data_IF_641793760942
#
_entry.id   IF_641793760942
#
_cell.length_a   1.000
_cell.length_b   1.000
_cell.length_c   1.000
_cell.angle_alpha   90.00
_cell.angle_beta   90.00
_cell.angle_gamma   90.00
#
_symmetry.space_group_name_H-M   'P 1'
#
loop_
_entity.id
_entity.type
_entity.pdbx_description
1 polymer ?
#
# COMPACT_ATOMS: atom_id res chain seq x y z
N UNK A 1 38.62 -27.80 45.86
CA UNK A 1 38.01 -27.97 44.31
C UNK A 1 36.85 -26.43 44.61
N UNK A 2 37.71 -25.41 43.83
CA UNK A 2 37.46 -24.17 44.04
C UNK A 2 35.77 -23.43 43.80
N UNK A 3 35.72 -22.58 44.48
CA UNK A 3 34.44 -21.64 44.31
C UNK A 3 34.69 -20.70 43.36
N UNK A 4 35.91 -20.18 42.90
CA UNK A 4 36.46 -19.56 41.71
C UNK A 4 35.94 -20.01 40.37
N UNK A 5 35.46 -20.73 40.25
CA UNK A 5 35.27 -21.49 38.56
C UNK A 5 33.64 -22.08 38.35
N UNK A 6 33.05 -21.64 39.10
CA UNK A 6 31.44 -21.33 38.72
C UNK A 6 31.05 -19.88 38.85
N UNK A 7 32.54 -18.81 39.45
CA UNK A 7 31.84 -16.91 38.66
C UNK A 7 32.22 -16.90 37.39
N UNK A 8 33.40 -17.74 36.99
CA UNK A 8 33.71 -17.14 35.10
C UNK A 8 33.11 -17.83 34.08
N UNK A 9 32.30 -18.83 34.65
CA UNK A 9 31.39 -19.07 33.27
C UNK A 9 30.00 -18.39 33.59
N UNK A 10 29.69 -17.87 34.24
CA UNK A 10 28.58 -16.92 34.39
C UNK A 10 28.61 -15.43 33.86
N UNK A 11 29.97 -14.85 33.57
CA UNK A 11 30.77 -13.42 33.44
C UNK A 11 31.40 -13.44 32.27
N UNK A 12 30.80 -14.78 31.22
CA UNK A 12 30.89 -15.23 29.98
C UNK A 12 29.71 -14.65 29.20
N UNK A 13 28.67 -13.73 29.17
CA UNK A 13 27.42 -13.02 28.70
C UNK A 13 27.48 -13.61 26.85
N UNK A 14 27.78 -14.94 26.63
CA UNK A 14 27.54 -15.67 25.40
C UNK A 14 26.21 -14.98 24.97
N UNK A 15 25.63 -13.77 24.10
CA UNK A 15 24.83 -13.51 23.47
C UNK A 15 23.92 -14.95 22.67
N UNK A 16 23.80 -15.71 23.21
CA UNK A 16 22.87 -16.76 22.35
C UNK A 16 22.28 -15.81 21.49
N UNK A 17 23.03 -15.60 19.94
CA UNK A 17 22.50 -15.40 18.56
C UNK A 17 21.12 -16.38 18.46
N UNK A 18 19.79 -16.49 19.13
CA UNK A 18 19.00 -17.50 18.67
C UNK A 18 19.13 -17.40 16.87
N UNK A 19 19.40 -18.14 16.80
CA UNK A 19 19.23 -19.30 15.14
C UNK A 19 18.06 -19.21 14.94
N UNK A 20 17.45 -18.92 13.62
CA UNK A 20 16.25 -19.09 13.93
C UNK A 20 16.03 -20.35 13.73
N UNK A 21 14.72 -20.98 14.03
CA UNK A 21 14.80 -22.87 14.23
C UNK A 21 14.06 -22.49 12.68
N UNK A 22 14.37 -23.90 12.33
CA UNK A 22 14.13 -24.34 10.56
C UNK A 22 13.20 -24.21 10.42
N UNK A 23 12.12 -24.75 11.73
CA UNK A 23 10.76 -24.80 11.52
C UNK A 23 10.14 -22.66 11.16
N UNK A 24 10.61 -22.03 11.92
CA UNK A 24 9.97 -20.58 11.84
C UNK A 24 10.85 -19.95 10.25
N UNK A 25 12.05 -20.47 9.62
CA UNK A 25 12.23 -20.07 8.35
C UNK A 25 11.40 -20.61 7.23
N UNK A 26 10.75 -21.97 7.50
CA UNK A 26 9.64 -22.55 6.14
C UNK A 26 8.45 -22.01 6.36
N UNK A 27 7.92 -21.71 7.67
CA UNK A 27 6.76 -20.99 7.87
C UNK A 27 7.03 -19.42 7.37
N UNK A 28 7.92 -18.72 7.48
CA UNK A 28 7.97 -17.34 6.91
C UNK A 28 7.76 -17.79 5.11
N UNK A 29 8.75 -18.56 4.72
CA UNK A 29 8.68 -18.49 3.20
C UNK A 29 7.67 -18.87 2.89
N UNK A 30 6.47 -19.92 3.23
CA UNK A 30 5.31 -20.20 2.71
C UNK A 30 4.15 -18.93 3.12
N UNK A 31 4.32 -18.28 4.18
CA UNK A 31 3.88 -16.92 4.68
C UNK A 31 4.08 -15.92 3.26
N UNK A 32 5.43 -15.84 2.63
CA UNK A 32 5.71 -14.98 1.41
C UNK A 32 5.05 -15.04 0.44
N UNK A 33 5.20 -16.61 0.15
CA UNK A 33 4.90 -17.09 -1.21
C UNK A 33 2.84 -16.87 -1.65
N UNK A 34 2.64 -17.27 -0.18
CA UNK A 34 1.13 -16.60 -0.16
C UNK A 34 0.81 -15.14 -0.47
N UNK A 35 2.12 -14.46 -0.07
CA UNK A 35 1.06 -12.79 -0.17
C UNK A 35 1.75 -12.41 -1.43
N UNK A 36 2.89 -12.73 -2.27
CA UNK A 36 2.82 -13.14 -3.35
C UNK A 36 1.81 -13.60 -4.37
N UNK A 37 1.39 -14.68 -4.67
CA UNK A 37 0.07 -15.39 -4.79
C UNK A 37 -1.00 -14.38 -4.78
N UNK A 38 -1.14 -13.62 -3.85
CA UNK A 38 -2.67 -12.79 -3.21
C UNK A 38 -2.26 -11.55 -4.49
N UNK A 39 -1.20 -10.95 -4.57
CA UNK A 39 -0.54 -9.64 -5.43
C UNK A 39 -1.17 -10.25 -6.55
N UNK A 40 -0.32 -11.05 -7.40
CA UNK A 40 -0.31 -11.47 -8.69
C UNK A 40 -1.97 -12.17 -9.26
N UNK A 41 -2.43 -12.30 -8.11
CA UNK A 41 -4.17 -13.02 -8.00
C UNK A 41 -5.21 -11.47 -8.32
N UNK A 42 -5.19 -10.32 -8.28
CA UNK A 42 -5.43 -9.54 -7.49
C UNK A 42 -5.04 -8.01 -8.14
N UNK A 43 -6.06 -6.81 -8.01
CA UNK A 43 -5.57 -5.34 -8.81
C UNK A 43 -5.79 -4.99 -7.51
N UNK A 44 -4.84 -3.34 -7.45
CA UNK A 44 -5.08 -2.45 -6.43
C UNK A 44 -4.88 -2.96 -4.86
N UNK A 45 -3.76 -4.00 -4.99
CA UNK A 45 -3.49 -4.30 -3.95
C UNK A 45 -2.52 -3.43 -2.75
N UNK A 46 -3.27 -3.07 -1.83
CA UNK A 46 -2.04 -2.31 -0.83
C UNK A 46 -2.14 -2.76 0.21
N UNK A 47 -0.93 -2.54 1.29
CA UNK A 47 -0.22 -3.66 1.91
C UNK A 47 -0.16 -3.03 3.75
N UNK A 48 -1.00 -3.53 4.15
CA UNK A 48 -0.73 -2.52 5.89
C UNK A 48 0.23 -3.49 6.51
N UNK A 49 0.85 -2.80 7.37
CA UNK A 49 2.43 -3.54 8.40
C UNK A 49 1.10 -3.09 9.61
N UNK A 50 0.74 -4.45 10.26
CA UNK A 50 0.14 -4.63 11.63
C UNK A 50 1.96 -4.41 13.21
N UNK A 51 1.95 -3.54 13.52
CA UNK A 51 3.33 -3.68 14.85
C UNK A 51 2.81 -5.19 15.56
N UNK A 52 3.74 -5.44 15.93
CA UNK A 52 4.26 -6.67 16.72
C UNK A 52 3.27 -6.25 18.15
N UNK A 53 2.64 -6.99 18.54
CA UNK A 53 2.01 -7.18 20.32
C UNK A 53 2.63 -7.70 20.92
N UNK A 54 2.07 -7.71 22.14
CA UNK A 54 2.12 -8.45 23.36
C UNK A 54 2.32 -10.35 23.21
N UNK A 55 1.03 -10.27 22.05
CA UNK A 55 0.36 -11.52 21.76
C UNK A 55 0.53 -11.81 20.08
N UNK A 56 1.07 -10.93 19.29
CA UNK A 56 0.75 -11.33 18.00
C UNK A 56 2.42 -10.70 17.44
N UNK A 57 3.01 -11.76 16.67
CA UNK A 57 4.02 -11.23 16.04
C UNK A 57 4.09 -10.29 14.52
N UNK A 58 4.59 -9.82 14.53
CA UNK A 58 4.85 -8.59 13.02
C UNK A 58 4.12 -9.10 11.81
N UNK A 59 2.79 -8.50 11.28
CA UNK A 59 1.79 -9.29 10.23
C UNK A 59 1.71 -7.81 8.77
N UNK A 60 1.74 -8.51 8.01
CA UNK A 60 1.69 -7.74 6.72
C UNK A 60 0.10 -8.22 6.38
N UNK A 61 -1.02 -7.32 6.63
CA UNK A 61 -2.12 -7.08 5.79
C UNK A 61 -2.70 -6.57 4.17
N UNK A 62 -2.27 -7.80 3.20
CA UNK A 62 -2.89 -6.81 1.85
C UNK A 62 -4.36 -7.00 1.95
N UNK A 63 -4.81 -6.03 0.93
CA UNK A 63 -5.94 -5.73 1.19
C UNK A 63 -6.26 -4.96 -0.80
N UNK A 64 -6.95 -5.94 -1.56
CA UNK A 64 -7.37 -5.52 -2.86
C UNK A 64 -8.47 -4.21 -2.90
N UNK A 65 -8.60 -4.07 -4.12
CA UNK A 65 -9.65 -2.88 -4.71
C UNK A 65 -11.05 -3.73 -4.29
N UNK A 66 -11.25 -4.38 -4.00
CA UNK A 66 -12.60 -5.07 -4.15
C UNK A 66 -12.89 -5.01 -2.67
N UNK A 67 -11.93 -5.08 -1.87
CA UNK A 67 -11.99 -5.15 -0.41
C UNK A 67 -11.72 -6.57 0.32
N UNK A 68 -11.32 -7.30 -0.57
CA UNK A 68 -10.75 -8.87 -0.14
C UNK A 68 -9.51 -8.93 0.54
N UNK A 69 -9.19 -9.95 1.33
CA UNK A 69 -8.16 -8.91 2.39
C UNK A 69 -7.32 -10.35 2.82
N UNK A 70 -6.14 -10.53 2.67
CA UNK A 70 -4.88 -11.70 3.22
C UNK A 70 -3.89 -11.03 4.45
N UNK A 71 -3.96 -11.50 5.52
CA UNK A 71 -3.05 -11.40 6.78
C UNK A 71 -1.81 -12.37 7.06
N UNK A 72 -0.91 -12.23 7.01
CA UNK A 72 0.15 -12.97 7.38
C UNK A 72 1.37 -12.66 7.93
N UNK A 73 1.97 -13.44 9.18
CA UNK A 73 3.09 -12.77 9.30
C UNK A 73 4.42 -12.80 8.55
N UNK A 74 5.11 -11.74 9.24
CA UNK A 74 6.23 -11.65 8.59
C UNK A 74 7.45 -11.62 9.84
N UNK A 75 8.28 -11.80 9.46
CA UNK A 75 9.62 -11.85 10.32
C UNK A 75 10.13 -10.03 11.03
N UNK A 76 10.20 -8.72 10.17
CA UNK A 76 9.77 -7.79 10.97
C UNK A 76 9.57 -6.51 9.87
N UNK A 77 9.40 -5.92 10.01
CA UNK A 77 9.46 -4.63 9.18
C UNK A 77 9.99 -4.52 7.76
N UNK A 78 11.43 -4.87 7.99
CA UNK A 78 12.32 -4.84 6.76
C UNK A 78 12.24 -5.98 5.90
N UNK A 79 11.43 -7.42 6.47
CA UNK A 79 10.99 -8.02 5.22
C UNK A 79 9.61 -7.89 4.64
N UNK A 80 8.44 -6.80 5.43
CA UNK A 80 7.58 -6.14 4.80
C UNK A 80 7.81 -5.17 3.64
N UNK A 81 8.78 -4.50 4.10
CA UNK A 81 9.71 -3.47 2.62
C UNK A 81 10.44 -4.10 2.09
N UNK A 82 10.43 -4.93 2.04
CA UNK A 82 11.55 -5.61 1.05
C UNK A 82 10.36 -6.54 0.05
N UNK A 83 9.75 -7.10 0.61
CA UNK A 83 8.32 -7.32 -0.27
C UNK A 83 7.63 -6.49 -1.01
N UNK A 84 7.02 -5.26 -0.36
CA UNK A 84 6.49 -4.53 -0.94
C UNK A 84 7.39 -4.01 -2.28
N UNK A 85 8.34 -3.55 -2.07
CA UNK A 85 9.37 -3.27 -3.12
C UNK A 85 9.48 -3.77 -4.59
N UNK A 86 9.57 -5.19 -3.98
CA UNK A 86 9.72 -6.46 -4.96
C UNK A 86 8.24 -6.72 -5.59
N UNK A 87 7.11 -6.49 -5.09
CA UNK A 87 5.81 -6.49 -5.65
C UNK A 87 5.53 -5.31 -6.11
N UNK A 88 6.25 -3.93 -5.90
CA UNK A 88 5.54 -2.59 -6.22
C UNK A 88 4.11 -2.01 -5.95
N UNK A 89 3.98 -2.87 -4.62
CA UNK A 89 2.99 -1.71 -3.93
C UNK A 89 2.87 -1.11 -2.41
N UNK A 90 2.53 -0.14 -2.44
CA UNK A 90 2.65 0.58 -1.31
C UNK A 90 2.26 -0.26 0.33
N UNK A 91 2.90 0.38 1.06
CA UNK A 91 2.85 -0.18 2.13
C UNK A 91 2.58 1.07 3.53
N UNK A 92 1.68 0.57 3.95
CA UNK A 92 1.25 2.24 5.39
C UNK A 92 1.11 1.37 6.27
N UNK A 93 1.29 2.06 6.99
CA UNK A 93 1.60 1.45 8.65
C UNK A 93 -0.03 1.62 9.25
N UNK A 94 -0.20 0.06 9.52
CA UNK A 94 -1.85 0.33 10.14
C UNK A 94 -2.19 0.53 11.81
N UNK A 95 -1.00 1.35 12.27
CA UNK A 95 -1.58 1.74 13.20
C UNK A 95 -1.22 3.56 13.51
N UNK A 96 -0.93 3.70 12.15
CA UNK A 96 -0.69 5.50 11.85
C UNK A 96 -2.62 5.46 10.94
N UNK A 97 -2.66 5.15 10.07
CA UNK A 97 -3.73 5.12 9.12
C UNK A 97 -4.76 4.47 9.01
N UNK A 98 -4.66 3.62 10.12
CA UNK A 98 -6.10 2.16 9.97
C UNK A 98 -6.31 1.35 8.84
N UNK A 99 -7.76 1.04 8.98
CA UNK A 99 -7.86 -0.08 7.73
C UNK A 99 -8.86 0.59 7.05
N UNK A 100 -8.80 0.28 5.36
CA UNK A 100 -9.23 0.99 4.78
C UNK A 100 -10.55 0.37 4.93
N UNK A 101 -11.76 1.37 4.03
CA UNK A 101 -13.15 1.45 4.53
C UNK A 101 -13.48 -0.24 3.74
N UNK A 102 -12.95 -0.48 2.42
CA UNK A 102 -13.40 -1.48 1.84
C UNK A 102 -13.00 -2.72 2.16
N UNK A 103 -12.10 -2.66 3.08
CA UNK A 103 -11.90 -4.08 3.58
C UNK A 103 -13.05 -4.31 4.91
N UNK A 104 -13.59 -3.02 5.27
CA UNK A 104 -14.70 -3.40 6.53
C UNK A 104 -16.26 -3.75 5.86
N UNK A 105 -16.24 -2.94 4.59
CA UNK A 105 -17.42 -3.32 2.99
C UNK A 105 -17.20 -4.53 2.62
N UNK A 106 -16.09 -5.11 2.86
CA UNK A 106 -16.47 -6.53 2.24
C UNK A 106 -16.61 -7.77 3.09
N UNK A 107 -16.31 -7.49 4.49
CA UNK A 107 -16.84 -7.96 5.96
C UNK A 107 -18.21 -8.44 6.03
N UNK A 108 -18.71 -7.36 5.23
CA UNK A 108 -20.46 -7.16 5.64
C UNK A 108 -21.28 -7.52 4.42
N UNK A 109 -20.58 -8.21 3.49
CA UNK A 109 -20.71 -8.28 1.76
C UNK A 109 -21.36 -7.44 0.97
N UNK A 110 -20.82 -6.36 1.32
CA UNK A 110 -20.84 -5.07 0.58
C UNK A 110 -19.92 -4.83 -0.36
N UNK A 111 -20.30 -5.21 -1.42
CA UNK A 111 -19.35 -5.25 -3.23
C UNK A 111 -19.22 -3.73 -3.38
N UNK A 112 -17.80 -3.26 -3.94
CA UNK A 112 -18.20 -2.43 -4.51
C UNK A 112 -18.53 -2.34 -5.89
N UNK A 113 -19.36 -1.43 -6.34
CA UNK A 113 -19.92 -1.26 -7.55
C UNK A 113 -18.83 -1.05 -8.38
N UNK A 114 -18.42 -1.59 -9.25
CA UNK A 114 -17.75 -0.97 -10.18
C UNK A 114 -18.62 -0.04 -11.44
N UNK A 115 -18.02 1.34 -11.34
CA UNK A 115 -18.66 1.97 -12.18
C UNK A 115 -17.96 2.08 -13.09
N UNK A 116 -19.22 1.85 -14.46
CA UNK A 116 -18.66 1.81 -15.44
C UNK A 116 -18.55 2.92 -16.17
N UNK A 117 -17.19 3.50 -16.50
CA UNK A 117 -17.00 5.03 -17.11
C UNK A 117 -17.49 5.36 -18.23
N UNK A 118 -17.88 4.22 -18.65
CA UNK A 118 -18.95 4.52 -20.05
C UNK A 118 -20.50 5.52 -19.48
N UNK A 119 -20.36 4.45 -18.90
CA UNK A 119 -21.87 4.92 -18.23
C UNK A 119 -22.12 6.68 -17.25
N UNK A 120 -20.93 7.26 -17.07
CA UNK A 120 -20.53 8.48 -16.34
C UNK A 120 -21.55 9.41 -17.98
N UNK A 121 -22.45 10.56 -17.14
CA UNK A 121 -22.06 11.95 -18.11
C UNK A 121 -21.05 12.52 -18.10
N UNK A 122 -21.08 13.14 -19.62
CA UNK A 122 -19.60 13.33 -19.53
C UNK A 122 -19.45 14.61 -18.47
N UNK A 123 -18.30 15.26 -18.38
CA UNK A 123 -18.10 16.14 -17.29
C UNK A 123 -18.71 17.72 -18.00
N UNK A 124 -18.90 18.53 -16.95
CA UNK A 124 -19.76 19.55 -16.89
C UNK A 124 -18.58 20.54 -17.86
N UNK A 125 -17.28 20.19 -18.12
CA UNK A 125 -16.65 21.12 -19.31
C UNK A 125 -16.34 20.35 -20.64
N UNK A 126 -16.33 19.11 -20.50
CA UNK A 126 -16.52 18.60 -22.12
C UNK A 126 -16.87 18.81 -23.17
N UNK A 127 -18.63 19.48 -23.10
CA UNK A 127 -18.79 20.52 -23.94
C UNK A 127 -18.29 21.13 -24.88
N UNK A 128 -18.52 21.57 -26.54
CA UNK A 128 -17.94 22.07 -27.19
C UNK A 128 -18.22 23.40 -26.03
N UNK A 129 -16.83 24.29 -26.69
CA UNK A 129 -17.00 25.48 -25.38
C UNK A 129 -17.25 26.40 -26.79
N UNK A 130 -18.44 26.53 -26.52
CA UNK A 130 -18.58 27.95 -27.04
C UNK A 130 -18.77 29.20 -26.35
N UNK A 131 -17.72 29.76 -26.64
CA UNK A 131 -17.47 31.10 -25.57
C UNK A 131 -15.66 31.56 -26.03
N UNK A 132 -14.68 30.75 -26.09
CA UNK A 132 -13.45 30.79 -26.52
C UNK A 132 -12.97 31.26 -28.32
N UNK A 133 -13.86 31.62 -28.69
CA UNK A 133 -13.73 33.16 -29.77
C UNK A 133 -12.83 33.97 -29.34
N UNK A 134 -11.47 34.31 -29.96
CA UNK A 134 -11.16 35.38 -29.30
C UNK A 134 -11.76 36.43 -29.65
N UNK A 135 -11.52 37.54 -28.61
CA UNK A 135 -12.32 38.92 -29.58
C UNK A 135 -12.15 39.25 -30.21
N UNK A 136 -12.75 39.54 -31.63
CA UNK A 136 -12.88 40.27 -32.73
C UNK A 136 -12.11 41.80 -33.22
N UNK A 137 -11.81 42.11 -31.88
CA UNK A 137 -11.10 43.39 -31.93
C UNK A 137 -10.03 43.40 -32.40
N UNK A 138 -10.16 43.41 -33.60
CA UNK A 138 -9.02 43.83 -34.69
C UNK A 138 -9.05 45.10 -34.55
N UNK A 139 -7.84 46.44 -34.15
CA UNK A 139 -7.69 47.79 -34.66
C UNK A 139 -9.06 48.44 -35.43
N UNK A 140 -9.76 49.57 -35.07
CA UNK A 140 -10.32 49.65 -36.07
C UNK A 140 -9.31 50.57 -37.25
N UNK A 141 -9.65 50.43 -38.50
CA UNK A 141 -9.05 51.18 -39.76
C UNK A 141 -9.16 52.26 -39.75
N UNK A 142 -7.84 52.92 -40.02
CA UNK A 142 -7.46 53.95 -39.75
C UNK A 142 -8.45 55.10 -40.59
N UNK A 143 -8.14 56.14 -40.82
CA UNK A 143 -9.11 57.37 -40.94
C UNK A 143 -8.62 57.37 -42.53
N UNK A 144 -9.78 57.12 -42.95
CA UNK A 144 -9.51 58.23 -45.13
C UNK A 144 -9.10 59.22 -44.97
N UNK A 145 -7.86 59.59 -45.81
CA UNK A 145 -7.56 61.25 -45.96
C UNK A 145 -8.92 61.58 -46.62
N UNK A 146 -9.10 62.84 -46.52
CA UNK A 146 -9.67 63.70 -47.50
C UNK A 146 -9.52 64.51 -49.13
N UNK A 147 -10.35 63.93 -49.93
CA UNK A 147 -9.44 64.05 -50.95
C UNK A 147 -9.50 65.20 -51.61
N UNK A 148 -8.18 65.93 -52.15
CA UNK A 148 -7.93 67.14 -52.53
C UNK A 148 -8.49 67.74 -53.78
#
# INVERSE_FOLDING_TARGET
>A
MGFADRLRSWLKGESKRSSPSPSSSKASRASTKELEEFVASRVGVEAYLEPKTAIYSTTVLLVADDGEYLRRPVKDRNQAREFCGKTNIPLYDAGKVGYPKRMRDYDRGVRPRRVDMSELPPWPGDGPQEGNEPPRDGPPPPPTAPPS
#
